data_IF_076134578355
#
_entry.id   IF_076134578355
#
_cell.length_a   1.000
_cell.length_b   1.000
_cell.length_c   1.000
_cell.angle_alpha   90.00
_cell.angle_beta   90.00
_cell.angle_gamma   90.00
#
_symmetry.space_group_name_H-M   'P 1'
#
loop_
_entity.id
_entity.type
_entity.pdbx_description
1 polymer ?
#
# COMPACT_ATOMS: atom_id res chain seq x y z
N UNK A 1 -5.99 20.08 -11.66
CA UNK A 1 -5.52 18.71 -11.82
C UNK A 1 -6.71 18.16 -12.75
N UNK A 2 -5.67 17.78 -13.88
CA UNK A 2 -6.62 17.35 -14.98
C UNK A 2 -7.11 15.85 -14.66
N UNK A 3 -8.62 15.71 -14.82
CA UNK A 3 -9.60 14.66 -14.73
C UNK A 3 -8.95 13.36 -14.67
N UNK A 4 -8.17 13.46 -15.91
CA UNK A 4 -7.20 11.70 -16.17
C UNK A 4 -6.14 11.59 -15.36
N UNK A 5 -5.75 12.62 -15.10
CA UNK A 5 -4.73 12.67 -13.59
C UNK A 5 -4.96 12.20 -12.20
N UNK A 6 -6.26 12.20 -11.72
CA UNK A 6 -7.14 12.14 -10.53
C UNK A 6 -7.53 10.63 -11.28
N UNK A 7 -8.03 10.35 -11.99
CA UNK A 7 -8.55 9.17 -12.70
C UNK A 7 -7.47 8.31 -12.00
N UNK A 8 -6.47 7.79 -12.62
CA UNK A 8 -5.01 7.57 -12.69
C UNK A 8 -4.44 7.25 -11.43
N UNK A 9 -4.32 8.06 -10.71
CA UNK A 9 -3.87 8.20 -9.25
C UNK A 9 -4.74 7.64 -8.39
N UNK A 10 -6.24 7.50 -8.93
CA UNK A 10 -6.92 6.27 -7.78
C UNK A 10 -7.08 5.20 -8.13
N UNK A 11 -6.71 4.30 -9.51
CA UNK A 11 -6.83 3.32 -10.24
C UNK A 11 -5.34 2.61 -9.47
N UNK A 12 -4.23 3.74 -9.59
CA UNK A 12 -2.97 3.52 -9.06
C UNK A 12 -3.12 2.98 -7.65
N UNK A 13 -3.75 3.69 -6.55
CA UNK A 13 -3.45 3.48 -5.50
C UNK A 13 -5.07 2.05 -5.04
N UNK A 14 -5.75 2.11 -5.94
CA UNK A 14 -6.39 0.68 -5.67
C UNK A 14 -6.13 -0.21 -5.88
N UNK A 15 -4.70 -0.64 -7.31
CA UNK A 15 -4.09 -1.28 -7.65
C UNK A 15 -2.86 -1.63 -6.59
N UNK A 16 -2.34 -0.89 -5.85
CA UNK A 16 -1.33 -0.70 -4.97
C UNK A 16 -1.61 -1.47 -3.48
N UNK A 17 -3.12 -1.04 -3.32
CA UNK A 17 -3.77 -1.35 -1.82
C UNK A 17 -4.15 -3.26 -2.27
N UNK A 18 -4.60 -3.19 -3.20
CA UNK A 18 -4.83 -4.81 -3.77
C UNK A 18 -3.20 -5.90 -3.79
N UNK A 19 -2.39 -5.79 -4.46
CA UNK A 19 -1.05 -6.00 -4.32
C UNK A 19 -0.64 -5.99 -3.14
N UNK A 20 -0.66 -5.30 -2.16
CA UNK A 20 -0.04 -4.91 -0.56
C UNK A 20 -0.60 -6.09 -0.04
N UNK A 21 -2.22 -6.17 -0.14
CA UNK A 21 -3.37 -6.70 0.46
C UNK A 21 -2.80 -8.15 0.39
N UNK A 22 -2.57 -8.65 -0.75
CA UNK A 22 -2.27 -10.06 -1.06
C UNK A 22 -0.54 -10.83 -0.77
N UNK A 23 0.39 -9.47 -0.67
CA UNK A 23 1.66 -9.68 -0.29
C UNK A 23 1.45 -9.84 1.37
N UNK A 24 0.54 -8.88 1.88
CA UNK A 24 0.66 -8.94 3.66
C UNK A 24 -0.34 -10.58 3.38
N UNK A 25 -1.39 -10.86 2.60
CA UNK A 25 -1.87 -11.98 3.28
C UNK A 25 -1.47 -13.29 3.20
N UNK A 26 -0.35 -13.62 1.81
CA UNK A 26 0.45 -14.31 1.43
C UNK A 26 1.77 -14.72 2.22
N UNK A 27 1.88 -13.54 2.87
CA UNK A 27 3.24 -13.29 4.30
C UNK A 27 2.70 -14.16 5.96
N UNK A 28 1.29 -13.44 6.10
CA UNK A 28 0.55 -13.85 6.98
C UNK A 28 0.44 -15.28 7.31
N UNK A 29 -0.07 -15.87 6.08
CA UNK A 29 -0.28 -17.40 6.29
C UNK A 29 0.66 -18.28 6.21
N UNK A 30 2.34 -17.78 5.88
CA UNK A 30 3.10 -18.45 6.17
C UNK A 30 3.58 -18.17 7.90
N UNK A 31 3.33 -17.20 8.14
CA UNK A 31 3.85 -16.94 9.55
C UNK A 31 2.35 -17.46 10.79
N UNK A 32 1.39 -17.56 10.59
CA UNK A 32 0.03 -18.20 10.70
C UNK A 32 0.89 -19.38 11.66
N UNK A 33 1.88 -20.20 11.64
CA UNK A 33 2.13 -20.97 12.77
C UNK A 33 3.19 -20.91 13.64
N UNK A 34 3.75 -19.44 13.01
CA UNK A 34 4.94 -19.29 14.29
C UNK A 34 4.12 -18.11 15.55
N UNK A 35 4.94 -18.39 16.25
CA UNK A 35 4.28 -17.59 17.77
C UNK A 35 4.01 -16.78 17.58
N UNK A 36 2.95 -16.38 18.56
CA UNK A 36 2.35 -14.77 18.41
C UNK A 36 2.85 -13.54 18.79
N UNK A 37 3.94 -13.43 18.93
CA UNK A 37 4.83 -12.51 19.26
C UNK A 37 5.25 -12.02 18.11
N UNK A 38 5.60 -12.69 16.95
CA UNK A 38 6.25 -12.42 15.70
C UNK A 38 4.93 -12.12 14.62
N UNK A 39 4.03 -12.71 14.90
CA UNK A 39 2.44 -12.28 14.52
C UNK A 39 2.04 -10.78 14.67
N UNK A 40 1.84 -10.73 15.59
CA UNK A 40 2.01 -9.23 16.41
C UNK A 40 2.61 -8.29 15.37
N UNK A 41 4.20 -8.33 15.77
CA UNK A 41 5.24 -7.43 15.07
C UNK A 41 4.96 -7.53 13.82
N UNK A 42 5.19 -8.47 12.79
CA UNK A 42 4.84 -8.68 11.13
C UNK A 42 3.10 -7.45 11.13
N UNK A 43 2.37 -8.22 11.71
CA UNK A 43 0.61 -6.84 11.39
C UNK A 43 0.50 -5.29 11.69
N UNK A 44 2.09 -5.36 13.07
CA UNK A 44 1.65 -3.79 13.54
C UNK A 44 2.82 -3.54 12.20
N UNK A 45 3.90 -3.52 11.75
CA UNK A 45 4.64 -3.27 10.81
C UNK A 45 3.80 -3.41 9.54
N UNK A 46 3.34 -3.89 9.60
CA UNK A 46 2.13 -4.20 7.82
C UNK A 46 1.30 -3.14 7.71
N UNK A 47 0.81 -3.10 9.01
CA UNK A 47 -0.17 -1.85 9.55
C UNK A 47 0.25 -0.39 9.25
N UNK A 48 1.57 -0.11 9.42
CA UNK A 48 2.32 0.83 9.06
C UNK A 48 2.86 1.15 7.81
N UNK A 49 3.92 0.22 7.31
CA UNK A 49 4.13 -0.04 5.83
C UNK A 49 3.37 0.33 4.64
N UNK A 50 1.80 -0.12 4.97
CA UNK A 50 1.18 0.04 3.53
C UNK A 50 0.93 1.63 2.62
N UNK A 51 1.71 2.27 3.98
CA UNK A 51 1.71 4.05 3.65
C UNK A 51 2.48 4.34 2.47
N UNK A 52 3.98 3.72 2.42
CA UNK A 52 5.15 3.64 1.63
C UNK A 52 4.82 3.46 0.25
N UNK A 53 3.59 2.65 -0.08
CA UNK A 53 3.74 2.43 -1.70
C UNK A 53 3.18 3.61 -2.17
N UNK A 54 2.29 3.99 -1.68
CA UNK A 54 1.08 5.12 -1.80
C UNK A 54 1.91 6.38 -1.88
N UNK A 55 2.94 6.85 -1.06
CA UNK A 55 3.79 8.06 -1.08
C UNK A 55 4.30 8.64 -2.55
N UNK A 56 4.90 7.72 -3.30
CA UNK A 56 5.47 8.13 -4.31
C UNK A 56 4.27 7.95 -5.40
N UNK A 57 3.18 7.50 -5.43
CA UNK A 57 1.92 8.08 -6.42
C UNK A 57 1.45 9.10 -5.95
N UNK A 58 1.12 9.58 -4.71
CA UNK A 58 0.52 10.63 -4.36
C UNK A 58 1.69 12.14 -4.47
N UNK A 59 3.07 12.15 -4.54
CA UNK A 59 3.74 12.86 -4.55
C UNK A 59 3.62 13.03 -6.68
N UNK A 60 3.49 11.60 -7.20
CA UNK A 60 3.63 11.91 -8.49
C UNK A 60 2.12 13.13 -8.76
N UNK A 61 1.28 12.57 -8.52
CA UNK A 61 -0.05 13.44 -8.89
C UNK A 61 0.10 14.52 -8.66
N UNK A 62 0.51 15.01 -7.14
CA UNK A 62 0.70 16.32 -6.91
C UNK A 62 1.69 17.05 -7.68
N UNK A 63 2.85 16.51 -8.37
CA UNK A 63 3.80 17.28 -8.77
C UNK A 63 3.22 18.22 -10.17
N UNK A 64 2.30 17.59 -11.10
CA UNK A 64 1.78 18.13 -12.24
C UNK A 64 0.30 18.79 -12.27
N UNK A 65 0.16 19.15 -10.83
CA UNK A 65 -1.27 19.92 -10.45
C UNK A 65 -0.67 21.34 -10.19
N UNK A 66 0.52 21.41 -10.22
CA UNK A 66 1.42 23.04 -10.18
C UNK A 66 2.17 23.35 -11.78
N UNK A 67 1.52 23.07 -12.58
CA UNK A 67 1.41 23.83 -13.88
C UNK A 67 0.08 24.83 -14.56
#
# INVERSE_FOLDING_TARGET
>A
MNAMRKLIAMLAICGVLIGYIVIAATIGSKIAHAPIWLQTVFYIIAGIGWALPIMPIMWWAERGGKS
#
